data_IF_568357285843
#
_entry.id   IF_568357285843
#
_cell.length_a   1.000
_cell.length_b   1.000
_cell.length_c   1.000
_cell.angle_alpha   90.00
_cell.angle_beta   90.00
_cell.angle_gamma   90.00
#
_symmetry.space_group_name_H-M   'P 1'
#
loop_
_entity.id
_entity.type
_entity.pdbx_description
1 polymer ?
#
# COMPACT_ATOMS: atom_id res chain seq x y z
N UNK A 1 -2.69 5.38 35.99
CA UNK A 1 -2.98 5.23 34.71
C UNK A 1 -4.20 5.66 35.00
N UNK A 2 -4.29 7.05 34.25
CA UNK A 2 -5.66 7.98 33.86
C UNK A 2 -6.51 7.56 33.15
N UNK A 3 -7.99 7.26 33.04
CA UNK A 3 -8.54 6.81 32.45
C UNK A 3 -8.61 7.86 31.43
N UNK A 4 -8.87 7.46 29.59
CA UNK A 4 -9.35 8.08 28.51
C UNK A 4 -10.18 8.84 28.73
N UNK A 5 -10.14 10.28 28.35
CA UNK A 5 -11.95 10.73 28.26
C UNK A 5 -12.57 10.25 26.90
N UNK A 6 -14.09 9.84 27.34
CA UNK A 6 -15.00 9.14 26.52
C UNK A 6 -14.79 9.52 25.16
N UNK A 7 -14.74 10.82 24.62
CA UNK A 7 -14.46 11.62 23.18
C UNK A 7 -13.48 11.68 22.70
N UNK A 8 -12.39 10.94 23.23
CA UNK A 8 -11.03 10.70 22.53
C UNK A 8 -11.15 9.25 22.17
N UNK A 9 -11.69 8.32 23.58
CA UNK A 9 -12.05 7.35 22.63
C UNK A 9 -13.18 6.55 21.46
N UNK A 10 -13.63 7.26 21.63
CA UNK A 10 -15.09 7.79 20.49
C UNK A 10 -14.15 8.34 19.13
N UNK A 11 -13.57 8.93 19.11
CA UNK A 11 -12.75 9.72 17.50
C UNK A 11 -11.57 8.31 17.11
N UNK A 12 -10.78 7.40 18.61
CA UNK A 12 -10.28 6.34 17.63
C UNK A 12 -10.84 5.15 17.33
N UNK A 13 -12.67 5.13 17.52
CA UNK A 13 -13.30 4.02 17.68
C UNK A 13 -13.83 4.57 16.02
N UNK A 14 -14.45 5.67 15.86
CA UNK A 14 -14.26 5.84 14.50
C UNK A 14 -12.72 6.23 13.29
N UNK A 15 -11.98 6.58 13.74
CA UNK A 15 -11.23 6.24 12.56
C UNK A 15 -10.51 4.92 12.41
N UNK A 16 -10.77 4.06 13.51
CA UNK A 16 -10.62 2.45 13.27
C UNK A 16 -11.35 2.31 12.52
N UNK A 17 -12.49 2.42 12.82
CA UNK A 17 -13.64 1.84 11.19
C UNK A 17 -13.70 2.20 9.99
N UNK A 18 -13.56 3.68 10.48
CA UNK A 18 -12.87 3.96 8.80
C UNK A 18 -11.93 3.55 7.89
N UNK A 19 -10.59 3.72 8.33
CA UNK A 19 -9.19 3.02 8.65
C UNK A 19 -9.88 1.38 8.00
N UNK A 20 -10.62 0.44 8.46
CA UNK A 20 -10.87 -0.60 8.30
C UNK A 20 -11.32 -0.85 6.78
N UNK A 21 -12.42 0.28 6.59
CA UNK A 21 -13.16 -0.18 5.57
C UNK A 21 -12.41 0.57 4.29
N UNK A 22 -11.23 1.82 4.34
CA UNK A 22 -10.32 2.10 3.55
C UNK A 22 -9.38 1.09 3.08
N UNK A 23 -8.98 0.35 4.26
CA UNK A 23 -8.00 -0.41 3.97
C UNK A 23 -8.92 -2.05 3.00
N UNK A 24 -10.23 -2.36 3.17
CA UNK A 24 -10.73 -2.88 2.66
C UNK A 24 -10.36 -3.73 1.09
N UNK A 25 -9.80 -4.56 0.54
CA UNK A 25 -9.27 -4.54 -0.71
C UNK A 25 -10.33 -4.59 -1.97
N UNK A 26 -10.10 -3.96 -2.99
CA UNK A 26 -11.18 -4.00 -3.88
C UNK A 26 -11.95 -4.50 -4.46
N UNK A 27 -13.29 -4.72 -4.98
CA UNK A 27 -13.96 -5.69 -5.72
C UNK A 27 -14.34 -5.11 -6.51
N UNK A 28 -14.88 -5.80 -7.85
CA UNK A 28 -15.61 -5.86 -9.15
C UNK A 28 -14.82 -4.95 -9.86
N UNK A 29 -15.47 -3.60 -10.69
CA UNK A 29 -14.81 -2.89 -12.19
C UNK A 29 -13.83 -1.46 -11.25
N UNK A 30 -13.38 -1.56 -9.98
CA UNK A 30 -12.55 -0.49 -9.30
C UNK A 30 -11.16 -1.62 -9.08
N UNK A 31 -11.40 -2.68 -8.81
CA UNK A 31 -10.15 -3.98 -8.75
C UNK A 31 -9.57 -3.92 -10.51
N UNK A 32 -10.76 -4.05 -11.07
CA UNK A 32 -9.86 -4.46 -12.74
C UNK A 32 -9.51 -3.07 -13.45
N UNK A 33 -10.03 -2.10 -12.60
CA UNK A 33 -9.35 -1.04 -13.29
C UNK A 33 -8.07 -0.85 -12.54
N UNK A 34 -7.47 -0.46 -11.46
CA UNK A 34 -6.56 -0.69 -10.61
C UNK A 34 -5.73 -2.53 -11.41
N UNK A 35 -6.13 -3.26 -12.32
CA UNK A 35 -4.98 -3.60 -13.24
C UNK A 35 -4.63 -5.16 -12.41
N UNK A 36 -5.67 -5.45 -11.32
CA UNK A 36 -5.76 -6.34 -10.02
C UNK A 36 -6.67 -7.67 -10.92
N UNK A 37 -5.74 -8.79 -10.84
CA UNK A 37 -6.49 -10.29 -10.82
C UNK A 37 -7.94 -9.76 -10.00
N UNK A 38 -8.75 -10.97 -10.91
CA UNK A 38 -9.94 -10.91 -10.42
C UNK A 38 -9.90 -11.89 -9.17
N UNK A 39 -10.96 -11.77 -8.32
CA UNK A 39 -10.83 -11.99 -7.07
C UNK A 39 -12.28 -12.44 -6.32
N UNK A 40 -13.31 -13.39 -6.02
CA UNK A 40 -14.19 -13.93 -5.33
C UNK A 40 -14.60 -12.93 -4.61
N UNK A 41 -15.61 -11.77 -5.20
CA UNK A 41 -16.47 -10.73 -4.29
C UNK A 41 -17.01 -11.50 -2.92
N UNK A 42 -16.67 -10.73 -1.48
CA UNK A 42 -16.91 -11.32 -0.68
C UNK A 42 -18.28 -10.49 -0.24
N UNK A 43 -19.34 -11.38 0.19
CA UNK A 43 -20.80 -10.85 0.41
C UNK A 43 -20.81 -9.47 1.58
N UNK A 44 -20.35 -9.62 2.19
CA UNK A 44 -20.12 -8.73 3.24
C UNK A 44 -18.69 -7.87 3.55
N UNK A 45 -19.15 -6.02 3.10
CA UNK A 45 -18.28 -5.21 2.58
C UNK A 45 -17.92 -4.44 3.78
N UNK A 46 -16.86 -4.44 4.36
CA UNK A 46 -16.28 -3.56 5.57
C UNK A 46 -17.21 -2.25 5.47
N UNK A 47 -17.27 -1.73 3.98
CA UNK A 47 -17.22 -0.57 3.45
C UNK A 47 -18.80 -0.17 3.78
N UNK A 48 -19.91 -0.70 3.42
CA UNK A 48 -21.30 -0.81 3.79
C UNK A 48 -21.57 -0.60 5.38
N UNK A 49 -20.67 -1.88 5.99
CA UNK A 49 -21.17 -1.73 7.25
C UNK A 49 -20.78 -0.23 8.09
N UNK A 50 -19.35 0.21 8.10
CA UNK A 50 -19.38 1.35 8.66
C UNK A 50 -20.11 2.83 7.68
N UNK A 51 -19.98 2.99 6.33
CA UNK A 51 -20.98 3.47 5.89
C UNK A 51 -21.86 3.69 6.51
N UNK A 52 -23.11 2.98 6.71
CA UNK A 52 -24.56 3.17 7.67
C UNK A 52 -24.29 3.94 8.62
N UNK A 53 -23.19 3.89 9.66
CA UNK A 53 -23.09 4.55 11.20
C UNK A 53 -22.67 5.05 10.48
N UNK A 54 -21.39 5.73 10.10
CA UNK A 54 -20.58 7.23 10.14
C UNK A 54 -20.44 8.00 8.51
N UNK A 55 -21.47 8.08 7.88
CA UNK A 55 -21.14 8.33 6.43
C UNK A 55 -22.97 8.86 6.13
N UNK A 56 -22.78 10.45 6.09
CA UNK A 56 -23.86 10.87 5.72
C UNK A 56 -24.39 10.78 3.78
N UNK A 57 -25.16 10.13 3.56
CA UNK A 57 -25.37 10.44 1.96
C UNK A 57 -25.46 11.82 1.80
N UNK A 58 -25.30 11.57 0.54
CA UNK A 58 -26.00 12.92 -0.63
C UNK A 58 -26.63 12.85 -1.27
N UNK A 59 -26.80 13.96 -1.95
CA UNK A 59 -28.39 14.29 -3.18
C UNK A 59 -27.81 13.27 -4.45
N UNK A 60 -26.62 12.91 -4.67
CA UNK A 60 -26.43 12.09 -5.54
C UNK A 60 -25.71 10.71 -5.57
N UNK A 61 -25.30 10.60 -4.16
CA UNK A 61 -24.86 9.21 -3.47
C UNK A 61 -25.25 8.48 -2.29
N UNK A 62 -25.56 7.15 -2.06
CA UNK A 62 -25.76 6.29 -0.93
C UNK A 62 -24.07 6.68 -0.65
N UNK A 63 -24.68 6.70 1.19
CA UNK A 63 -23.66 6.65 1.86
C UNK A 63 -22.37 5.27 1.91
N UNK A 64 -22.83 4.18 1.29
CA UNK A 64 -21.91 3.44 0.96
C UNK A 64 -21.24 3.67 -0.66
N UNK A 65 -21.76 3.94 -1.17
CA UNK A 65 -20.92 4.83 -2.32
C UNK A 65 -20.25 5.66 -2.24
N UNK A 66 -20.44 6.75 -1.38
CA UNK A 66 -19.54 7.87 -0.46
C UNK A 66 -18.34 7.15 -0.38
N UNK A 67 -18.22 6.17 0.71
CA UNK A 67 -17.24 5.45 1.11
C UNK A 67 -16.21 4.73 0.46
N UNK A 68 -17.24 4.23 -0.54
CA UNK A 68 -16.56 2.86 -1.86
C UNK A 68 -15.57 4.46 -2.51
N UNK A 69 -15.86 5.41 -2.81
CA UNK A 69 -14.56 6.49 -3.49
C UNK A 69 -13.62 6.49 -3.20
N UNK A 70 -13.56 6.74 -1.46
CA UNK A 70 -12.28 6.95 -0.55
C UNK A 70 -11.61 5.66 -0.66
N UNK A 71 -12.22 4.55 -0.39
CA UNK A 71 -11.21 3.06 -0.57
C UNK A 71 -10.75 3.02 -1.92
N UNK A 72 -11.41 3.33 -3.07
CA UNK A 72 -10.74 3.16 -4.24
C UNK A 72 -9.65 4.14 -4.39
N UNK A 73 -9.96 5.63 -4.26
CA UNK A 73 -8.73 6.45 -4.33
C UNK A 73 -7.58 6.53 -3.31
N UNK A 74 -7.88 5.55 -2.16
CA UNK A 74 -6.82 4.94 -1.30
C UNK A 74 -6.37 3.87 -1.95
N UNK A 75 -6.58 2.44 -2.51
CA UNK A 75 -6.39 1.72 -3.41
C UNK A 75 -5.02 2.41 -4.34
N UNK A 76 -5.88 3.25 -5.26
CA UNK A 76 -5.07 3.90 -6.70
C UNK A 76 -3.99 4.52 -6.08
N UNK A 77 -3.90 5.40 -4.94
CA UNK A 77 -2.68 6.26 -5.01
C UNK A 77 -1.57 5.39 -4.25
N UNK A 78 -2.08 4.11 -3.29
CA UNK A 78 -1.13 3.28 -3.07
C UNK A 78 -0.12 2.46 -4.32
N UNK A 79 -0.74 2.05 -4.98
CA UNK A 79 -0.36 1.16 -6.38
C UNK A 79 -0.09 2.34 -6.88
N UNK A 80 -0.02 3.06 -7.86
CA UNK A 80 -0.14 3.98 -8.37
C UNK A 80 1.72 4.51 -7.96
N UNK A 81 1.63 4.77 -6.66
CA UNK A 81 3.35 5.39 -5.82
C UNK A 81 3.98 3.81 -5.96
N UNK A 82 3.77 2.88 -5.46
CA UNK A 82 4.68 1.70 -5.83
C UNK A 82 5.07 1.30 -7.51
N UNK A 83 3.83 1.52 -8.40
CA UNK A 83 4.21 1.87 -9.65
C UNK A 83 5.25 2.42 -9.85
N UNK A 84 5.40 3.81 -9.78
CA UNK A 84 6.25 5.10 -9.82
C UNK A 84 7.72 4.81 -9.32
N UNK A 85 7.60 4.27 -8.27
CA UNK A 85 8.93 4.03 -7.18
C UNK A 85 9.88 2.44 -7.77
N UNK A 86 8.81 1.84 -7.94
CA UNK A 86 9.52 0.71 -8.76
C UNK A 86 9.58 -0.17 -9.74
N UNK A 87 10.13 1.13 -10.97
CA UNK A 87 9.55 0.97 -12.39
C UNK A 87 9.91 -0.47 -13.60
N UNK A 88 11.23 -0.84 -12.47
CA UNK A 88 11.65 -2.21 -12.76
C UNK A 88 11.49 -2.97 -12.90
N UNK A 89 11.36 -3.11 -11.62
CA UNK A 89 10.75 -4.68 -10.98
C UNK A 89 9.34 -4.44 -11.79
N UNK A 90 8.31 -3.78 -11.88
CA UNK A 90 6.84 -3.65 -12.63
C UNK A 90 7.53 -4.42 -14.22
N UNK A 91 8.54 -3.60 -15.05
CA UNK A 91 8.79 -4.18 -16.12
C UNK A 91 9.25 -5.71 -16.14
N UNK A 92 9.63 -6.20 -15.24
CA UNK A 92 10.29 -7.59 -14.73
C UNK A 92 9.34 -8.88 -14.79
N UNK A 93 7.90 -8.20 -13.78
CA UNK A 93 7.17 -9.28 -13.31
C UNK A 93 6.08 -8.55 -14.12
N UNK A 94 5.81 -8.01 -15.18
CA UNK A 94 4.63 -7.23 -15.89
C UNK A 94 3.48 -7.14 -15.15
N UNK A 95 2.61 -5.97 -15.70
CA UNK A 95 1.77 -4.85 -14.83
C UNK A 95 0.82 -6.01 -14.20
N UNK A 96 0.14 -7.31 -14.47
CA UNK A 96 -0.59 -7.87 -13.61
C UNK A 96 0.01 -8.50 -12.59
N UNK A 97 0.92 -9.12 -12.21
CA UNK A 97 1.57 -9.96 -11.77
C UNK A 97 2.49 -8.94 -10.67
N UNK A 98 3.02 -7.63 -11.07
CA UNK A 98 3.44 -6.66 -9.93
C UNK A 98 1.95 -6.08 -9.32
N UNK A 99 1.13 -5.66 -10.06
CA UNK A 99 -0.22 -5.06 -8.72
C UNK A 99 -0.44 -6.43 -8.07
N UNK A 100 -0.64 -7.56 -8.28
CA UNK A 100 -1.22 -8.51 -7.26
C UNK A 100 0.16 -8.85 -6.34
N UNK A 101 0.99 -8.54 -6.57
CA UNK A 101 2.07 -8.58 -5.48
C UNK A 101 2.22 -7.44 -4.51
N UNK A 102 2.02 -5.90 -5.27
CA UNK A 102 1.63 -4.59 -5.12
C UNK A 102 0.28 -4.82 -3.33
N UNK A 103 -0.54 -5.46 -3.96
CA UNK A 103 -2.01 -5.75 -3.67
C UNK A 103 -1.55 -6.72 -2.13
N UNK A 104 -1.35 -7.79 -2.19
CA UNK A 104 -0.36 -8.56 -1.23
C UNK A 104 0.45 -8.36 -0.01
N UNK A 105 1.62 -7.00 -1.37
CA UNK A 105 2.40 -6.27 0.03
C UNK A 105 1.69 -5.35 1.24
N UNK A 106 1.03 -4.70 0.52
CA UNK A 106 -0.40 -3.87 1.10
C UNK A 106 -1.19 -4.24 2.38
N UNK A 107 -1.60 -6.08 1.63
CA UNK A 107 -2.60 -5.96 2.79
C UNK A 107 -1.96 -7.11 4.08
N UNK A 108 -0.24 -6.94 3.67
CA UNK A 108 0.43 -8.13 5.07
C UNK A 108 1.43 -6.81 5.52
N UNK A 109 1.30 -5.64 5.01
CA UNK A 109 1.60 -4.66 5.41
C UNK A 109 1.13 -3.03 5.46
N UNK A 110 -0.10 -2.76 6.13
CA UNK A 110 -0.63 -1.96 6.00
C UNK A 110 0.28 -0.52 6.13
N UNK A 111 0.13 0.32 5.40
CA UNK A 111 0.65 2.37 5.64
C UNK A 111 0.24 2.52 7.11
N UNK A 112 1.53 2.80 7.48
CA UNK A 112 1.49 3.35 9.06
C UNK A 112 1.93 4.71 9.03
N UNK A 113 2.19 5.76 8.03
CA UNK A 113 2.47 7.01 8.19
C UNK A 113 1.38 7.68 7.45
N UNK A 114 1.32 9.08 7.58
CA UNK A 114 0.71 10.22 6.69
C UNK A 114 1.10 9.80 4.83
N UNK A 115 3.17 9.78 4.80
CA UNK A 115 3.75 9.98 3.87
C UNK A 115 3.99 8.56 2.92
N UNK A 116 4.10 8.72 1.47
CA UNK A 116 4.07 7.46 0.84
C UNK A 116 5.36 7.23 0.55
N UNK A 117 6.20 7.78 0.70
CA UNK A 117 7.73 8.06 0.46
C UNK A 117 8.65 6.85 0.49
N UNK A 118 7.91 6.16 2.32
CA UNK A 118 8.76 5.21 2.74
C UNK A 118 7.68 3.74 2.82
N UNK A 119 6.57 3.70 1.30
CA UNK A 119 5.93 2.87 1.39
C UNK A 119 6.22 1.08 1.10
N UNK A 120 7.16 1.54 -0.26
CA UNK A 120 7.81 0.29 -0.58
C UNK A 120 9.22 0.04 0.66
N UNK A 121 9.33 0.16 1.31
CA UNK A 121 10.06 -0.12 2.62
C UNK A 121 10.91 -1.31 3.10
N UNK A 122 9.50 -2.19 3.18
CA UNK A 122 9.47 -3.35 3.96
C UNK A 122 9.51 -4.58 2.35
N UNK A 123 9.06 -3.76 0.79
CA UNK A 123 8.84 -4.82 -0.42
C UNK A 123 10.10 -6.26 -0.58
N UNK A 124 10.97 -5.55 -0.47
CA UNK A 124 12.08 -6.63 -0.66
C UNK A 124 12.44 -7.40 0.10
N UNK A 125 12.14 -7.89 1.59
CA UNK A 125 12.09 -8.42 2.64
C UNK A 125 10.77 -8.98 2.21
N UNK A 126 9.31 -8.77 2.00
CA UNK A 126 8.17 -9.17 1.76
C UNK A 126 8.28 -10.20 0.45
N UNK A 127 9.29 -9.71 -0.44
CA UNK A 127 9.38 -10.77 -1.21
C UNK A 127 10.48 -11.85 -1.29
N UNK A 128 11.32 -11.81 -0.23
CA UNK A 128 12.24 -12.90 0.03
C UNK A 128 12.10 -13.96 1.18
N UNK A 129 11.02 -13.51 1.56
CA UNK A 129 10.19 -14.47 2.22
C UNK A 129 9.43 -15.71 2.14
N UNK A 130 9.38 -15.41 0.60
CA UNK A 130 8.31 -16.14 -0.35
C UNK A 130 9.17 -17.54 -0.55
N UNK A 131 8.66 -18.51 0.41
CA UNK A 131 9.56 -19.51 0.73
C UNK A 131 10.17 -21.02 -0.46
N UNK A 132 9.05 -20.28 -1.54
CA UNK A 132 9.06 -21.47 -2.71
C UNK A 132 9.24 -20.36 -4.05
N UNK A 133 9.95 -19.81 -4.10
CA UNK A 133 10.53 -18.58 -4.81
C UNK A 133 12.11 -19.21 -5.69
N UNK A 134 11.72 -19.25 -7.12
CA UNK A 134 12.98 -19.83 -8.17
C UNK A 134 13.95 -18.68 -8.21
N UNK A 135 14.55 -18.59 -8.97
CA UNK A 135 15.28 -17.26 -9.55
C UNK A 135 15.05 -16.17 -10.01
N UNK A 136 13.22 -16.04 -10.08
CA UNK A 136 13.00 -14.57 -10.29
C UNK A 136 12.58 -14.23 -9.10
N UNK A 137 11.87 -14.90 -8.22
CA UNK A 137 11.78 -14.72 -6.83
C UNK A 137 12.89 -13.83 -6.15
N UNK A 138 13.94 -14.26 -6.26
CA UNK A 138 15.42 -13.44 -5.75
C UNK A 138 15.74 -12.48 -6.45
N UNK A 139 15.57 -12.32 -8.04
CA UNK A 139 15.96 -11.04 -8.89
C UNK A 139 14.87 -9.78 -8.39
N UNK A 140 13.82 -10.50 -8.21
CA UNK A 140 12.54 -9.94 -8.17
C UNK A 140 13.00 -8.98 -6.76
N UNK A 141 13.49 -9.80 -5.26
CA UNK A 141 13.75 -8.81 -4.20
C UNK A 141 14.39 -8.09 -4.05
N UNK A 142 15.98 -8.32 -5.19
CA UNK A 142 17.38 -7.79 -5.52
C UNK A 142 16.51 -6.22 -6.19
N UNK A 143 15.99 -6.36 -7.52
CA UNK A 143 15.33 -5.17 -7.61
C UNK A 143 14.87 -3.86 -6.86
N UNK A 144 13.56 -4.50 -6.23
CA UNK A 144 13.21 -4.22 -5.10
C UNK A 144 14.21 -3.35 -4.37
N UNK A 145 15.54 -4.34 -3.76
CA UNK A 145 16.31 -3.51 -2.71
C UNK A 145 17.01 -2.68 -3.50
N UNK A 146 17.32 -2.39 -4.61
CA UNK A 146 18.34 -1.65 -5.77
C UNK A 146 17.44 0.05 -5.86
N UNK A 147 15.95 -0.32 -6.18
CA UNK A 147 15.05 0.93 -6.41
C UNK A 147 14.82 1.85 -5.47
N UNK A 148 14.63 0.63 -3.71
CA UNK A 148 14.24 1.69 -3.06
C UNK A 148 15.78 2.37 -2.45
N UNK A 149 16.63 1.89 -2.60
CA UNK A 149 18.05 2.86 -1.93
C UNK A 149 18.19 3.30 -2.99
N UNK A 150 17.92 3.79 -4.60
CA UNK A 150 18.30 4.85 -5.15
C UNK A 150 17.08 5.65 -4.84
N UNK A 151 15.94 5.53 -4.41
CA UNK A 151 15.18 6.70 -3.81
C UNK A 151 15.38 7.09 -2.45
N UNK A 152 15.86 6.22 -1.26
CA UNK A 152 16.17 6.70 -0.45
C UNK A 152 17.69 7.45 -0.19
N UNK A 153 18.68 7.17 -0.96
CA UNK A 153 19.45 7.79 -0.96
C UNK A 153 19.19 9.44 -1.78
N UNK A 154 18.20 9.90 -2.43
CA UNK A 154 17.56 11.42 -2.85
C UNK A 154 17.01 12.12 -1.61
N UNK A 155 16.41 11.03 -0.62
CA UNK A 155 15.98 12.07 0.49
C UNK A 155 16.58 11.96 1.14
N UNK A 156 18.42 11.10 1.61
CA UNK A 156 19.25 11.25 2.73
C UNK A 156 19.53 12.29 2.63
N UNK A 157 20.08 13.07 3.65
CA UNK A 157 20.44 14.14 4.09
C UNK A 157 22.28 13.65 3.27
N UNK A 158 22.77 15.26 3.20
CA UNK A 158 24.52 14.98 2.91
C UNK A 158 25.01 14.31 3.89
N UNK A 159 25.48 13.72 3.15
CA UNK A 159 26.85 13.14 4.08
C UNK A 159 28.21 13.47 3.88
N UNK A 160 29.04 12.99 4.84
CA UNK A 160 30.76 13.72 4.77
C UNK A 160 31.06 12.99 3.21
N UNK A 161 31.76 13.55 2.43
CA UNK A 161 32.43 13.07 1.27
C UNK A 161 33.20 11.68 1.12
N UNK A 162 32.43 10.60 0.80
CA UNK A 162 33.78 9.34 0.94
C UNK A 162 35.02 9.97 0.58
N UNK A 163 35.96 9.88 1.25
CA UNK A 163 37.36 9.44 0.32
C UNK A 163 37.67 8.75 -0.64
N UNK A 164 38.36 9.07 -1.08
CA UNK A 164 38.68 8.57 -2.75
C UNK A 164 39.05 6.92 -3.22
N UNK A 165 39.71 6.79 -1.91
CA UNK A 165 40.16 4.81 -1.66
C UNK A 165 39.06 3.77 -1.17
N UNK A 166 37.89 4.76 -0.85
CA UNK A 166 37.12 3.89 -0.49
C UNK A 166 35.75 3.28 -1.56
N UNK A 167 36.06 4.09 -2.52
CA UNK A 167 35.10 3.99 -4.18
C UNK A 167 35.92 3.00 -4.68
N UNK A 168 37.33 3.00 -4.33
CA UNK A 168 38.17 2.09 -5.17
C UNK A 168 38.29 0.44 -4.79
N UNK A 169 37.42 -0.01 -3.63
CA UNK A 169 37.34 -0.71 -3.32
C UNK A 169 36.10 -1.50 -3.17
N UNK A 170 34.77 -0.92 -3.93
CA UNK A 170 33.99 -2.00 -4.08
C UNK A 170 33.95 -2.24 -5.20
#
# INVERSE_FOLDING_TARGET
>A
MRAEPAAIAALRALQRDIMTALRAPLTGDARARAGLPARATVTASPVDAVAHTHVTPSATLTAPARLALYQRQYWYRLLDSLAEDFPALRALLGGPAFAALMEAYLEATPPRSYTLAHLGAGLASFIGDRRHGGDLTIHAAELARLEYALMAAFEAADGAAAPADRLARV
#
